data_IF_231137888767
#
_entry.id   IF_231137888767
#
_cell.length_a   1.000
_cell.length_b   1.000
_cell.length_c   1.000
_cell.angle_alpha   90.00
_cell.angle_beta   90.00
_cell.angle_gamma   90.00
#
_symmetry.space_group_name_H-M   'P 1'
#
loop_
_entity.id
_entity.type
_entity.pdbx_description
1 polymer ?
#
# COMPACT_ATOMS: atom_id res chain seq x y z
N UNK A 1 -5.64 -34.11 40.61
CA UNK A 1 -5.95 -32.58 40.69
C UNK A 1 -5.40 -31.77 39.34
N UNK A 2 -6.29 -31.84 38.58
CA UNK A 2 -5.49 -31.28 36.98
C UNK A 2 -5.55 -29.67 37.09
N UNK A 3 -4.13 -29.42 36.67
CA UNK A 3 -3.58 -28.20 36.44
C UNK A 3 -4.77 -27.43 35.35
N UNK A 4 -5.38 -26.27 35.77
CA UNK A 4 -6.06 -25.85 34.59
C UNK A 4 -5.34 -25.34 33.45
N UNK A 5 -5.38 -25.22 32.06
CA UNK A 5 -4.94 -24.98 31.39
C UNK A 5 -4.27 -23.76 31.03
N UNK A 6 -3.25 -22.97 30.94
CA UNK A 6 -2.79 -21.77 31.01
C UNK A 6 -3.36 -21.18 29.76
N UNK A 7 -4.02 -20.26 29.80
CA UNK A 7 -4.56 -19.36 28.84
C UNK A 7 -3.67 -18.44 28.49
N UNK A 8 -2.78 -19.03 27.14
CA UNK A 8 -2.17 -18.06 26.30
C UNK A 8 -2.72 -16.82 26.23
N UNK A 9 -2.30 -15.63 26.42
CA UNK A 9 -2.79 -14.32 26.32
C UNK A 9 -2.91 -14.17 24.83
N UNK A 10 -4.07 -13.84 24.58
CA UNK A 10 -4.79 -13.99 22.82
C UNK A 10 -4.25 -12.32 23.06
N UNK A 11 -3.13 -12.08 22.57
CA UNK A 11 -2.41 -10.88 22.27
C UNK A 11 -3.35 -10.18 21.20
N UNK A 12 -4.26 -8.86 21.51
CA UNK A 12 -4.94 -8.36 20.33
C UNK A 12 -3.83 -8.01 19.13
N UNK A 13 -3.66 -8.97 18.58
CA UNK A 13 -2.87 -7.87 17.18
C UNK A 13 -3.80 -7.21 16.08
N UNK A 14 -4.87 -7.00 16.75
CA UNK A 14 -5.31 -5.63 16.00
C UNK A 14 -4.91 -4.49 15.85
N UNK A 15 -3.81 -3.50 16.88
CA UNK A 15 -3.40 -2.76 16.54
C UNK A 15 -2.62 -2.06 15.71
N UNK A 16 -2.01 -2.73 14.51
CA UNK A 16 -1.43 -2.54 13.45
C UNK A 16 -2.35 -2.07 12.63
N UNK A 17 -3.14 -2.86 12.33
CA UNK A 17 -4.07 -2.33 11.21
C UNK A 17 -4.79 -0.88 11.58
N UNK A 18 -5.31 -1.05 12.79
CA UNK A 18 -5.53 0.27 13.54
C UNK A 18 -5.05 1.52 13.37
N UNK A 19 -3.77 1.23 13.55
CA UNK A 19 -3.15 2.11 13.95
C UNK A 19 -2.41 2.83 12.15
N UNK A 20 -2.02 2.19 11.71
CA UNK A 20 -1.53 1.91 10.52
C UNK A 20 -2.84 3.02 9.42
N UNK A 21 -4.17 2.63 9.41
CA UNK A 21 -5.20 3.26 8.52
C UNK A 21 -5.31 4.65 9.44
N UNK A 22 -5.26 4.71 10.65
CA UNK A 22 -5.46 6.10 11.37
C UNK A 22 -4.41 7.18 11.11
N UNK A 23 -3.01 6.36 10.88
CA UNK A 23 -2.28 7.10 10.42
C UNK A 23 -2.33 7.65 8.71
N UNK A 24 -3.12 6.74 7.95
CA UNK A 24 -2.98 7.67 6.69
C UNK A 24 -4.52 8.45 6.61
N UNK A 25 -5.26 8.19 7.42
CA UNK A 25 -6.48 9.59 7.73
C UNK A 25 -5.90 11.07 8.62
N UNK A 26 -4.75 10.70 9.00
CA UNK A 26 -4.20 12.07 9.42
C UNK A 26 -3.70 12.66 8.43
N UNK A 27 -3.07 12.58 7.15
CA UNK A 27 -2.39 12.87 6.23
C UNK A 27 -3.15 13.58 5.55
N UNK A 28 -4.46 13.71 5.74
CA UNK A 28 -5.59 14.93 5.15
C UNK A 28 -5.21 15.45 3.91
N UNK A 29 -5.94 14.65 2.60
CA UNK A 29 -5.48 14.96 1.26
C UNK A 29 -6.72 15.77 1.28
N UNK A 30 -6.62 16.96 0.28
CA UNK A 30 -8.21 17.17 0.10
C UNK A 30 -8.47 16.82 -1.23
N UNK A 31 -9.56 16.75 -1.40
CA UNK A 31 -10.67 16.08 -2.49
C UNK A 31 -10.00 16.74 -3.69
N UNK A 32 -9.67 17.66 -4.28
CA UNK A 32 -8.97 18.34 -5.67
C UNK A 32 -7.55 18.44 -5.69
N UNK A 33 -7.29 17.86 -4.53
CA UNK A 33 -5.55 17.48 -4.80
C UNK A 33 -4.93 16.51 -5.67
N UNK A 34 -3.89 16.99 -6.62
CA UNK A 34 -3.77 15.87 -7.85
C UNK A 34 -3.53 14.64 -7.15
N UNK A 35 -3.04 14.29 -5.59
CA UNK A 35 -2.70 13.37 -5.06
C UNK A 35 -3.74 12.36 -3.89
N UNK A 36 -5.01 13.02 -4.53
CA UNK A 36 -6.29 12.50 -3.61
C UNK A 36 -6.92 10.72 -4.26
N UNK A 37 -6.55 10.41 -5.49
CA UNK A 37 -6.49 9.36 -5.86
C UNK A 37 -5.64 8.59 -5.11
N UNK A 38 -4.31 9.09 -5.38
CA UNK A 38 -3.01 8.01 -4.81
C UNK A 38 -3.70 7.54 -3.38
N UNK A 39 -4.03 8.59 -2.45
CA UNK A 39 -4.42 8.52 -0.80
C UNK A 39 -5.42 7.83 -1.29
N UNK A 40 -6.41 8.10 -1.72
CA UNK A 40 -7.62 6.72 -1.71
C UNK A 40 -7.74 5.46 -1.69
N UNK A 41 -7.01 4.71 -2.86
CA UNK A 41 -6.53 3.95 -3.43
C UNK A 41 -5.61 3.03 -2.70
N UNK A 42 -4.52 3.90 -1.47
CA UNK A 42 -3.41 3.33 -0.70
C UNK A 42 -4.74 2.81 0.27
N UNK A 43 -5.54 3.57 1.24
CA UNK A 43 -6.24 3.74 1.96
C UNK A 43 -7.02 2.22 1.82
N UNK A 44 -8.18 2.19 0.81
CA UNK A 44 -8.80 1.18 0.10
C UNK A 44 -7.85 0.04 0.29
N UNK A 45 -7.07 -0.12 -0.49
CA UNK A 45 -5.43 -1.33 -0.20
C UNK A 45 -5.38 -1.89 1.37
N UNK A 46 -5.13 -0.59 2.13
CA UNK A 46 -4.86 -0.95 3.32
C UNK A 46 -6.10 -1.66 4.22
N UNK A 47 -7.09 -1.28 3.92
CA UNK A 47 -8.10 -1.64 4.68
C UNK A 47 -9.13 -2.62 4.45
N UNK A 48 -9.05 -3.02 3.19
CA UNK A 48 -9.55 -4.40 2.50
C UNK A 48 -8.32 -5.25 3.11
N UNK A 49 -6.95 -5.34 2.99
CA UNK A 49 -6.30 -6.63 3.32
C UNK A 49 -5.98 -6.52 4.77
N UNK A 50 -6.50 -5.16 5.73
CA UNK A 50 -6.60 -5.44 7.31
C UNK A 50 -8.10 -6.31 7.72
N UNK A 51 -9.19 -6.08 6.87
CA UNK A 51 -10.72 -6.62 7.32
C UNK A 51 -10.23 -8.01 7.12
N UNK A 52 -9.01 -8.24 6.30
CA UNK A 52 -8.93 -9.62 5.76
C UNK A 52 -7.73 -10.06 6.09
N UNK A 53 -7.39 -9.82 7.09
CA UNK A 53 -5.86 -10.22 7.24
C UNK A 53 -5.82 -11.41 7.77
N UNK A 54 -6.77 -12.25 8.43
CA UNK A 54 -6.39 -13.57 8.46
C UNK A 54 -6.58 -14.70 7.52
N UNK A 55 -7.28 -14.09 6.22
CA UNK A 55 -7.06 -14.64 5.07
C UNK A 55 -5.41 -14.75 4.19
N UNK A 56 -4.89 -14.44 5.08
CA UNK A 56 -2.98 -14.29 4.29
C UNK A 56 -2.94 -15.33 4.87
N UNK A 57 -1.83 -16.02 4.25
CA UNK A 57 -0.60 -17.44 4.95
C UNK A 57 -0.08 -16.91 5.80
N UNK A 58 1.01 -15.61 5.73
CA UNK A 58 1.63 -14.79 6.29
C UNK A 58 0.78 -13.44 7.04
N UNK A 59 0.18 -13.33 7.64
CA UNK A 59 -0.57 -12.55 8.44
C UNK A 59 0.77 -11.25 9.24
N UNK A 60 1.57 -11.98 9.77
CA UNK A 60 2.81 -11.22 10.14
C UNK A 60 3.37 -10.55 9.48
N UNK A 61 3.69 -10.93 8.18
CA UNK A 61 4.33 -10.38 6.84
C UNK A 61 3.87 -9.20 6.55
N UNK A 62 2.30 -9.40 6.36
CA UNK A 62 1.50 -8.44 5.66
C UNK A 62 1.26 -7.06 7.11
N UNK A 63 1.59 -7.69 8.25
CA UNK A 63 1.43 -6.44 9.28
C UNK A 63 3.08 -5.51 9.35
N UNK A 64 3.97 -6.24 8.64
CA UNK A 64 5.42 -5.66 8.69
C UNK A 64 5.59 -4.85 7.13
N UNK A 65 4.93 -5.36 6.26
CA UNK A 65 4.51 -4.51 5.09
C UNK A 65 3.61 -3.50 5.26
N UNK A 66 2.63 -3.61 5.90
CA UNK A 66 1.68 -2.42 5.85
C UNK A 66 2.32 -1.09 6.59
N UNK A 67 2.78 -2.00 7.77
CA UNK A 67 3.79 -0.80 8.88
C UNK A 67 4.57 -0.05 8.18
N UNK A 68 5.57 -0.57 7.84
CA UNK A 68 6.49 0.19 7.27
C UNK A 68 6.43 1.02 5.92
N UNK A 69 5.52 0.56 4.97
CA UNK A 69 5.02 0.96 3.75
C UNK A 69 4.28 2.08 4.09
N UNK A 70 3.09 1.83 4.77
CA UNK A 70 2.20 3.25 5.14
C UNK A 70 2.93 4.16 6.24
N UNK A 71 4.14 3.80 6.80
CA UNK A 71 4.89 4.98 7.33
C UNK A 71 6.01 5.23 6.94
N UNK A 72 6.29 5.01 5.28
CA UNK A 72 7.15 5.58 4.32
C UNK A 72 6.48 7.08 4.43
N UNK A 73 5.24 6.71 3.22
CA UNK A 73 4.10 7.70 3.11
C UNK A 73 3.88 9.00 3.92
N UNK A 74 3.31 8.07 5.08
CA UNK A 74 2.57 9.48 6.13
C UNK A 74 3.50 9.84 7.18
N UNK A 75 5.11 9.54 7.36
CA UNK A 75 6.38 10.29 7.92
C UNK A 75 6.83 11.29 6.66
N UNK A 76 6.22 11.51 5.24
CA UNK A 76 6.91 12.17 4.20
C UNK A 76 8.20 12.36 4.19
N UNK A 77 9.11 11.07 4.46
CA UNK A 77 10.57 10.75 4.62
C UNK A 77 11.27 11.17 3.03
N UNK A 78 12.63 10.89 2.80
CA UNK A 78 13.61 10.68 2.17
C UNK A 78 12.61 11.73 0.64
N UNK A 79 12.54 11.73 -0.06
CA UNK A 79 11.93 12.20 -1.62
C UNK A 79 10.66 12.73 -1.49
N UNK A 80 9.47 12.43 -0.82
CA UNK A 80 8.24 12.65 -0.61
C UNK A 80 7.88 13.87 -0.84
N UNK A 81 8.48 15.08 0.09
CA UNK A 81 8.51 16.19 -0.11
C UNK A 81 8.46 16.29 -1.19
N UNK A 82 9.41 16.33 -2.38
CA UNK A 82 9.67 16.78 -3.64
C UNK A 82 8.64 16.30 -4.72
N UNK A 83 8.27 14.87 -4.06
CA UNK A 83 7.03 14.37 -4.87
C UNK A 83 5.77 15.42 -4.69
N UNK A 84 5.43 15.29 -3.56
CA UNK A 84 4.21 16.48 -3.26
C UNK A 84 4.49 17.93 -4.25
N UNK A 85 5.23 18.37 -3.72
CA UNK A 85 5.55 19.55 -4.38
C UNK A 85 5.37 19.61 -6.14
N UNK A 86 6.26 18.77 -6.30
CA UNK A 86 6.21 18.51 -8.23
C UNK A 86 4.75 17.95 -8.26
N UNK A 87 3.82 17.38 -7.84
CA UNK A 87 2.24 17.36 -7.78
C UNK A 87 1.74 18.82 -7.79
N UNK A 88 1.80 19.42 -6.92
CA UNK A 88 1.40 20.56 -6.56
C UNK A 88 1.61 21.42 -7.67
N UNK A 89 2.77 21.44 -8.03
CA UNK A 89 3.57 22.83 -9.03
C UNK A 89 2.70 22.22 -10.34
N UNK A 90 1.68 21.25 -10.64
CA UNK A 90 1.66 20.84 -12.42
C UNK A 90 0.22 22.31 -12.30
N UNK A 91 0.68 22.50 -13.84
CA UNK A 91 -0.40 23.24 -14.56
C UNK A 91 -1.63 22.75 -14.00
N UNK A 92 -2.65 23.34 -13.53
CA UNK A 92 -4.78 23.20 -13.62
C UNK A 92 -4.96 23.04 -14.68
N UNK A 93 -4.64 23.89 -15.86
CA UNK A 93 -4.58 23.30 -17.31
C UNK A 93 -4.25 22.09 -17.69
N UNK A 94 -3.51 21.57 -17.01
CA UNK A 94 -3.00 20.07 -17.15
C UNK A 94 -4.01 18.69 -17.26
N UNK A 95 -4.90 18.27 -17.99
CA UNK A 95 -5.91 17.80 -18.25
C UNK A 95 -5.29 16.18 -17.27
N UNK A 96 -4.29 16.08 -17.60
CA UNK A 96 -3.04 14.74 -17.09
C UNK A 96 -2.38 14.83 -15.74
N UNK A 97 -2.81 15.87 -15.09
CA UNK A 97 -2.31 16.59 -13.95
C UNK A 97 -2.14 15.41 -12.79
N UNK A 98 -3.54 14.99 -12.63
CA UNK A 98 -3.66 14.11 -11.59
C UNK A 98 -3.13 12.45 -11.43
N UNK A 99 -3.37 12.35 -13.11
CA UNK A 99 -2.97 10.69 -13.55
C UNK A 99 -1.44 10.82 -13.26
N UNK A 100 -0.94 11.89 -14.19
CA UNK A 100 0.55 11.74 -13.52
C UNK A 100 0.93 11.89 -12.21
N UNK A 101 0.56 12.92 -11.45
CA UNK A 101 0.88 12.95 -10.32
C UNK A 101 0.93 11.61 -9.54
N UNK A 102 -0.13 11.01 -9.26
CA UNK A 102 -0.96 9.51 -8.81
C UNK A 102 0.06 8.52 -9.87
N UNK A 103 0.76 8.27 -10.45
CA UNK A 103 1.89 7.79 -11.80
C UNK A 103 3.13 7.77 -10.87
N UNK A 104 3.07 8.98 -10.45
CA UNK A 104 4.78 9.13 -9.83
C UNK A 104 4.55 8.93 -8.78
N UNK A 105 3.73 9.21 -7.75
CA UNK A 105 3.52 8.93 -6.39
C UNK A 105 3.50 7.12 -6.25
N UNK A 106 2.84 6.81 -6.39
CA UNK A 106 2.86 4.95 -6.80
C UNK A 106 3.90 4.38 -7.27
N UNK A 107 4.74 4.99 -8.53
CA UNK A 107 6.25 4.56 -8.78
C UNK A 107 6.75 4.70 -7.97
N UNK A 108 6.79 5.72 -7.06
CA UNK A 108 7.86 5.81 -5.85
C UNK A 108 8.07 4.87 -4.87
N UNK A 109 6.63 4.74 -4.48
CA UNK A 109 6.09 4.13 -3.42
C UNK A 109 6.71 2.46 -3.76
N UNK A 110 6.14 2.25 -4.59
CA UNK A 110 6.40 1.12 -4.80
C UNK A 110 7.84 0.58 -5.02
N UNK A 111 8.65 1.07 -6.24
CA UNK A 111 9.83 0.90 -6.28
C UNK A 111 10.73 1.01 -4.96
N UNK A 112 10.83 1.98 -4.29
CA UNK A 112 11.53 2.59 -3.10
C UNK A 112 11.06 2.10 -1.94
N UNK A 113 9.59 2.55 -1.36
CA UNK A 113 8.87 2.07 -0.21
C UNK A 113 8.63 1.01 0.02
N UNK A 114 8.31 0.14 -1.06
CA UNK A 114 7.79 -1.40 -0.85
C UNK A 114 9.27 -2.19 -1.23
N UNK A 115 10.31 -1.92 -1.93
CA UNK A 115 11.35 -2.55 -2.09
C UNK A 115 12.23 -2.17 -0.70
N UNK A 116 12.40 -1.19 -0.04
CA UNK A 116 12.97 -1.36 1.03
C UNK A 116 12.49 -2.06 2.54
N UNK A 117 11.04 -2.23 2.30
CA UNK A 117 10.16 -2.62 3.03
C UNK A 117 10.38 -4.18 3.06
N UNK A 118 9.90 -5.20 1.76
CA UNK A 118 10.36 -6.23 1.28
C UNK A 118 12.37 -6.72 1.71
N UNK A 119 13.06 -5.58 2.08
CA UNK A 119 13.90 -6.07 2.82
C UNK A 119 13.99 -6.66 4.18
N UNK A 120 13.96 -5.68 4.65
CA UNK A 120 13.55 -5.60 6.33
C UNK A 120 13.01 -6.94 6.65
N UNK A 121 11.70 -7.16 5.91
CA UNK A 121 10.50 -8.30 6.34
C UNK A 121 10.79 -9.54 5.58
N UNK A 122 10.04 -9.93 4.61
CA UNK A 122 9.96 -11.21 3.99
C UNK A 122 9.35 -10.89 2.49
N UNK A 123 10.04 -11.46 1.50
CA UNK A 123 9.53 -11.53 -0.16
C UNK A 123 8.39 -11.74 0.09
N UNK A 124 7.38 -12.78 0.87
CA UNK A 124 6.23 -12.95 0.67
C UNK A 124 5.59 -13.75 -0.23
N UNK A 125 4.15 -14.89 0.29
CA UNK A 125 4.51 -15.96 -0.34
C UNK A 125 3.46 -15.47 -1.35
N UNK A 126 3.71 -16.18 -2.80
CA UNK A 126 2.59 -16.05 -3.64
C UNK A 126 1.17 -16.29 -3.87
N UNK A 127 0.72 -16.37 -3.22
CA UNK A 127 -0.82 -16.27 -2.49
C UNK A 127 -1.48 -15.25 -1.75
N UNK A 128 -0.54 -15.06 -1.18
CA UNK A 128 -0.29 -13.27 -0.01
C UNK A 128 -0.50 -12.36 -1.07
N UNK A 129 0.41 -12.42 -2.78
CA UNK A 129 0.53 -11.40 -3.27
C UNK A 129 -0.34 -11.27 -4.19
N UNK A 130 -1.38 -12.51 -4.42
CA UNK A 130 -2.68 -12.70 -5.63
C UNK A 130 -3.30 -12.15 -4.80
N UNK A 131 -3.63 -12.48 -3.28
CA UNK A 131 -4.97 -11.64 -2.69
C UNK A 131 -4.77 -10.54 -2.41
N UNK A 132 -3.25 -10.05 -2.30
CA UNK A 132 -3.61 -8.24 -2.26
C UNK A 132 -3.79 -7.26 -3.65
N UNK A 133 -3.53 -8.53 -4.77
CA UNK A 133 -3.73 -8.22 -6.09
C UNK A 133 -5.36 -8.23 -6.76
N UNK A 134 -6.02 -9.09 -5.76
CA UNK A 134 -7.48 -8.32 -5.62
C UNK A 134 -8.21 -7.16 -4.88
N UNK A 135 -7.80 -6.66 -4.13
CA UNK A 135 -7.78 -5.79 -3.03
C UNK A 135 -7.44 -4.47 -4.12
N UNK A 136 -6.13 -4.63 -4.74
CA UNK A 136 -5.72 -3.24 -5.71
C UNK A 136 -6.51 -3.49 -6.96
N UNK A 137 -7.31 -4.62 -7.30
CA UNK A 137 -8.25 -4.34 -8.61
C UNK A 137 -9.39 -3.94 -8.03
N UNK A 138 -9.90 -4.52 -7.02
CA UNK A 138 -11.17 -3.52 -6.20
C UNK A 138 -11.48 -2.16 -6.06
N UNK A 139 -9.98 -1.45 -5.61
CA UNK A 139 -9.76 -0.12 -5.24
C UNK A 139 -9.83 0.17 -6.18
N UNK A 140 -9.11 0.30 -7.17
CA UNK A 140 -8.51 1.10 -8.64
C UNK A 140 -10.55 0.73 -9.33
N UNK A 141 -10.68 0.26 -9.48
CA UNK A 141 -12.06 -0.17 -9.95
C UNK A 141 -13.61 0.67 -9.89
N UNK A 142 -13.17 0.81 -7.76
CA UNK A 142 -13.81 1.86 -7.46
C UNK A 142 -13.63 2.99 -6.94
N UNK A 143 -11.89 3.79 -7.71
CA UNK A 143 -11.67 5.00 -7.87
C UNK A 143 -12.19 6.06 -9.13
N UNK A 144 -13.46 5.88 -9.76
CA UNK A 144 -13.76 6.65 -10.92
C UNK A 144 -12.96 6.96 -11.82
N UNK A 145 -11.98 5.98 -12.17
CA UNK A 145 -11.04 6.05 -13.49
C UNK A 145 -12.06 5.96 -14.88
N UNK A 146 -11.72 6.46 -15.29
CA UNK A 146 -12.32 6.28 -16.88
C UNK A 146 -12.15 4.59 -17.24
N UNK A 147 -12.93 3.40 -17.77
CA UNK A 147 -12.66 2.22 -17.80
C UNK A 147 -11.39 1.75 -18.62
N UNK A 148 -10.96 2.08 -19.51
CA UNK A 148 -9.62 2.01 -20.08
C UNK A 148 -8.55 2.27 -19.37
N UNK A 149 -8.49 3.63 -18.03
CA UNK A 149 -7.65 3.82 -17.67
C UNK A 149 -7.71 2.78 -16.33
N UNK A 150 -8.53 2.42 -15.76
CA UNK A 150 -8.69 1.43 -14.94
C UNK A 150 -8.15 -0.07 -14.95
N UNK A 151 -7.98 -0.40 -15.47
CA UNK A 151 -7.30 -1.73 -16.60
C UNK A 151 -6.05 -1.30 -16.57
N UNK A 152 -5.51 0.05 -16.90
CA UNK A 152 -4.20 0.46 -17.22
C UNK A 152 -3.31 0.40 -16.14
N UNK A 153 -4.22 0.94 -14.94
CA UNK A 153 -3.76 1.40 -13.97
C UNK A 153 -3.63 0.56 -12.82
N UNK A 154 -4.62 -0.97 -13.17
CA UNK A 154 -4.50 -1.75 -12.27
C UNK A 154 -3.03 -2.56 -12.70
N UNK A 155 -2.92 -3.14 -14.50
CA UNK A 155 -2.15 -4.38 -14.52
C UNK A 155 -0.47 -3.40 -14.31
N UNK A 156 -0.13 -1.98 -14.57
CA UNK A 156 1.10 -1.37 -13.87
C UNK A 156 1.44 -1.65 -12.47
N UNK A 157 0.53 -1.18 -11.43
CA UNK A 157 0.41 -1.31 -10.02
C UNK A 157 0.96 -2.73 -9.61
N UNK A 158 0.41 -4.07 -10.32
CA UNK A 158 0.72 -4.89 -10.67
C UNK A 158 1.83 -5.47 -11.04
N UNK A 159 2.09 -4.80 -12.13
CA UNK A 159 3.96 -5.25 -13.09
C UNK A 159 4.86 -3.99 -11.91
N UNK A 160 4.68 -3.47 -11.33
CA UNK A 160 5.53 -2.70 -10.13
C UNK A 160 5.80 -3.31 -9.26
N UNK A 161 4.68 -3.87 -8.49
CA UNK A 161 5.10 -4.91 -7.38
C UNK A 161 5.86 -6.32 -7.67
N UNK A 162 5.40 -6.49 -8.72
CA UNK A 162 5.93 -7.96 -9.18
C UNK A 162 7.25 -7.69 -9.41
N UNK A 163 8.00 -6.36 -9.88
CA UNK A 163 9.21 -6.81 -10.36
C UNK A 163 10.04 -6.80 -8.92
N UNK A 164 9.34 -5.41 -8.56
CA UNK A 164 10.03 -5.60 -6.76
C UNK A 164 10.33 -6.48 -6.16
N UNK A 165 9.32 -7.70 -5.71
CA UNK A 165 8.91 -8.75 -5.39
C UNK A 165 10.08 -9.85 -5.75
N UNK A 166 10.04 -9.57 -7.34
CA UNK A 166 11.24 -10.54 -8.17
C UNK A 166 12.62 -10.46 -7.84
N UNK A 167 12.87 -8.98 -7.45
CA UNK A 167 14.20 -8.25 -7.02
C UNK A 167 14.10 -8.95 -5.35
N UNK A 168 13.44 -8.75 -4.74
CA UNK A 168 13.24 -9.33 -2.94
C UNK A 168 13.97 -10.37 -3.41
N UNK A 169 13.13 -11.86 -4.29
CA UNK A 169 13.46 -12.89 -3.93
C UNK A 169 14.74 -13.61 -4.91
N UNK A 170 15.30 -12.57 -6.20
CA UNK A 170 16.54 -13.14 -6.34
C UNK A 170 17.71 -12.84 -5.37
N UNK A 171 17.54 -12.07 -4.35
CA UNK A 171 18.24 -11.48 -3.57
C UNK A 171 18.71 -12.61 -1.94
N UNK A 172 17.71 -13.47 -2.27
CA UNK A 172 17.73 -14.78 -1.26
C UNK A 172 19.00 -15.95 -1.99
N UNK A 173 19.37 -15.89 -2.82
CA UNK A 173 19.67 -16.95 -3.66
C UNK A 173 21.16 -16.37 -3.50
#
# INVERSE_FOLDING_TARGET
>A
MTKPPELKPIVAYAPICQTQLAAMQAVKVAPLQPMAGFWRNQYCIAELACQNRQAFKQPLWLDQVLQAFIQAYTRQTQRWPQIVQQCQQRSIFNPLRDWLCQRDMAQYHIYTDLSATLQQADCGDAEDWQRLQGYIYTCIQQADYPPMLTRYIQNRVVHYRTQVRNQCLSKRR
#
